data_IF_906355379420
#
_entry.id   IF_906355379420
#
_cell.length_a   1.000
_cell.length_b   1.000
_cell.length_c   1.000
_cell.angle_alpha   90.00
_cell.angle_beta   90.00
_cell.angle_gamma   90.00
#
_symmetry.space_group_name_H-M   'P 1'
#
loop_
_entity.id
_entity.type
_entity.pdbx_description
1 polymer ?
#
# COMPACT_ATOMS: atom_id res chain seq x y z
N UNK A 1 -19.95 -3.94 -1.83
CA UNK A 1 -19.70 -3.35 -2.54
C UNK A 1 -20.34 -1.81 -2.38
N UNK A 2 -21.62 -1.62 -2.24
CA UNK A 2 -22.09 -0.33 -2.06
C UNK A 2 -21.41 0.02 -0.61
N UNK A 3 -21.84 -0.52 0.73
CA UNK A 3 -21.44 -0.31 1.60
C UNK A 3 -20.29 0.25 2.23
N UNK A 4 -19.31 -0.13 1.71
CA UNK A 4 -17.67 0.11 1.35
C UNK A 4 -17.70 1.54 0.41
N UNK A 5 -18.24 1.56 -0.44
CA UNK A 5 -18.01 2.77 -0.81
C UNK A 5 -18.77 4.20 -0.38
N UNK A 6 -19.73 3.86 0.33
CA UNK A 6 -20.64 4.26 1.13
C UNK A 6 -19.62 5.12 2.42
N UNK A 7 -19.04 4.27 3.37
CA UNK A 7 -17.63 4.27 3.76
C UNK A 7 -16.54 5.17 3.94
N UNK A 8 -16.44 4.84 2.70
CA UNK A 8 -15.27 5.68 1.74
C UNK A 8 -15.54 6.94 1.42
N UNK A 9 -16.94 7.40 0.62
CA UNK A 9 -17.20 8.56 0.74
C UNK A 9 -17.18 9.47 1.50
N UNK A 10 -17.40 9.43 3.08
CA UNK A 10 -17.60 9.69 4.28
C UNK A 10 -16.23 10.16 4.63
N UNK A 11 -15.48 8.89 4.15
CA UNK A 11 -13.97 9.80 4.56
C UNK A 11 -13.30 10.71 3.35
N UNK A 12 -13.95 10.89 2.50
CA UNK A 12 -13.24 12.30 1.37
C UNK A 12 -12.79 12.88 2.53
N UNK A 13 -11.46 13.81 1.68
CA UNK A 13 -11.19 15.19 2.29
C UNK A 13 -10.45 15.02 3.89
N UNK A 14 -10.53 13.23 4.76
CA UNK A 14 -9.82 13.46 5.85
C UNK A 14 -8.39 13.68 6.15
N UNK A 15 -7.46 14.32 6.55
CA UNK A 15 -6.35 13.83 6.70
C UNK A 15 -5.58 12.87 7.07
N UNK A 16 -4.53 12.49 6.81
CA UNK A 16 -4.15 11.40 7.06
C UNK A 16 -2.77 11.25 7.06
N UNK A 17 -2.01 10.50 7.96
CA UNK A 17 -0.67 10.15 8.03
C UNK A 17 -0.58 8.59 8.09
N UNK A 18 0.00 8.52 7.69
CA UNK A 18 0.94 7.35 7.22
C UNK A 18 1.62 7.08 7.72
N UNK A 19 2.84 5.73 8.21
CA UNK A 19 3.81 5.33 8.79
C UNK A 19 4.07 4.49 8.15
N UNK A 20 4.95 4.47 7.10
CA UNK A 20 6.03 3.44 6.28
C UNK A 20 6.76 2.72 6.81
N UNK A 21 7.36 1.73 6.87
CA UNK A 21 8.01 0.57 7.74
C UNK A 21 9.08 -0.29 6.92
N UNK A 22 8.73 -0.78 5.75
CA UNK A 22 9.32 -1.58 4.92
C UNK A 22 9.52 -1.05 3.57
N UNK A 23 10.45 -1.14 2.82
CA UNK A 23 10.50 -1.06 1.30
C UNK A 23 10.82 -2.73 0.83
N UNK A 24 9.30 -3.02 -0.38
CA UNK A 24 9.77 -4.25 -0.42
C UNK A 24 10.35 -4.18 -2.11
N UNK A 25 10.54 -5.19 -3.05
CA UNK A 25 10.93 -4.97 -4.49
C UNK A 25 10.79 -6.09 -4.98
N UNK A 26 10.79 -6.52 -6.26
CA UNK A 26 11.64 -7.68 -7.05
C UNK A 26 11.85 -7.08 -8.47
N UNK A 27 11.84 -7.67 -9.01
CA UNK A 27 12.56 -7.41 -10.52
C UNK A 27 11.87 -6.38 -11.42
N UNK A 28 10.28 -6.85 -11.44
CA UNK A 28 8.59 -5.76 -11.90
C UNK A 28 8.29 -4.63 -11.35
N UNK A 29 8.51 -4.97 -9.77
CA UNK A 29 7.71 -3.62 -8.75
C UNK A 29 8.35 -3.09 -7.64
N UNK A 30 8.38 -2.18 -6.86
CA UNK A 30 8.60 -1.92 -5.92
C UNK A 30 7.82 -1.20 -5.09
N UNK A 31 7.86 -1.09 -3.61
CA UNK A 31 6.64 -0.87 -2.76
C UNK A 31 6.82 -0.50 -1.54
N UNK A 32 6.53 0.71 -1.02
CA UNK A 32 6.64 0.95 0.63
C UNK A 32 5.37 0.19 1.21
N UNK A 33 6.07 -1.01 2.49
CA UNK A 33 4.76 -0.90 3.25
C UNK A 33 4.43 0.09 4.29
N UNK A 34 2.94 0.04 5.13
CA UNK A 34 2.24 0.78 5.62
C UNK A 34 2.05 0.06 6.71
N UNK A 35 3.03 0.56 8.44
CA UNK A 35 2.53 0.06 9.37
C UNK A 35 1.62 0.40 10.32
N UNK A 36 1.20 1.91 9.67
CA UNK A 36 0.25 2.60 10.48
C UNK A 36 -0.35 3.68 9.52
N UNK A 37 -2.31 3.58 10.27
CA UNK A 37 -2.62 4.70 9.33
C UNK A 37 -3.42 5.54 10.52
N UNK A 38 -3.27 6.91 10.90
CA UNK A 38 -4.16 7.68 11.31
C UNK A 38 -5.19 8.71 10.85
N UNK A 39 -5.87 8.87 11.27
CA UNK A 39 -6.87 7.88 12.01
C UNK A 39 -7.18 6.79 12.02
N UNK A 40 -7.43 6.09 12.72
CA UNK A 40 -7.27 4.50 12.55
C UNK A 40 -8.54 4.04 12.12
N UNK A 41 -9.42 5.06 11.89
CA UNK A 41 -10.91 4.32 11.27
C UNK A 41 -10.72 4.48 9.86
N UNK A 42 -9.97 4.68 9.05
CA UNK A 42 -9.84 4.40 7.75
C UNK A 42 -10.06 3.10 7.21
N UNK A 43 -10.53 2.95 6.51
CA UNK A 43 -10.74 1.58 5.82
C UNK A 43 -9.66 1.24 4.69
N UNK A 44 -9.41 -0.32 4.81
CA UNK A 44 -8.72 -0.71 4.23
C UNK A 44 -8.40 -2.05 3.50
N UNK A 45 -9.12 -2.54 2.60
CA UNK A 45 -9.66 -3.86 1.71
C UNK A 45 -8.19 -4.43 1.39
N UNK A 46 -7.09 -3.83 1.61
CA UNK A 46 -5.85 -4.83 1.54
C UNK A 46 -5.13 -5.66 2.53
N UNK A 47 -4.92 -6.51 2.45
CA UNK A 47 -4.39 -7.22 3.83
C UNK A 47 -2.52 -6.11 4.20
N UNK A 48 -2.58 -5.84 3.05
CA UNK A 48 -1.33 -5.23 3.88
C UNK A 48 -1.30 -3.74 3.06
N UNK A 49 -1.11 -2.55 4.24
CA UNK A 49 -1.78 -1.52 3.49
C UNK A 49 -0.18 -0.82 2.72
N UNK A 50 -0.46 -0.28 1.62
CA UNK A 50 1.07 -0.17 1.12
C UNK A 50 1.29 0.70 -0.19
N UNK A 51 2.33 1.73 -0.64
CA UNK A 51 2.35 2.55 -1.35
C UNK A 51 3.47 2.14 -2.48
N UNK A 52 2.65 2.11 -4.09
CA UNK A 52 3.58 1.57 -4.78
C UNK A 52 4.41 2.83 -5.52
N UNK A 53 5.90 2.46 -5.41
CA UNK A 53 6.49 3.22 -5.85
C UNK A 53 6.56 3.67 -7.21
N UNK A 54 6.73 2.42 -7.95
CA UNK A 54 6.47 2.40 -9.08
C UNK A 54 6.80 1.11 -9.56
N UNK A 55 6.65 0.95 -10.99
CA UNK A 55 6.58 -0.46 -11.85
C UNK A 55 7.76 -0.57 -12.75
N UNK A 56 8.65 -1.21 -12.92
CA UNK A 56 9.81 -1.57 -14.27
C UNK A 56 8.96 -0.58 -15.86
N UNK A 57 7.70 -0.89 -15.88
CA UNK A 57 7.15 -0.43 -17.41
C UNK A 57 6.04 -0.35 -17.20
N UNK A 58 4.96 0.51 -17.47
CA UNK A 58 3.69 0.76 -18.19
C UNK A 58 2.59 -0.53 -18.01
N UNK A 59 3.75 -1.46 -18.96
CA UNK A 59 2.75 -2.80 -19.29
C UNK A 59 2.40 -3.46 -17.58
N UNK A 60 3.43 -3.76 -16.88
CA UNK A 60 3.45 -4.27 -15.31
C UNK A 60 2.51 -3.22 -14.94
N UNK A 61 1.27 -3.47 -14.15
CA UNK A 61 -0.08 -2.87 -13.63
C UNK A 61 0.74 -3.08 -12.23
N UNK A 62 0.09 -1.40 -11.11
CA UNK A 62 0.31 -1.38 -9.89
C UNK A 62 0.04 -2.62 -8.97
N UNK A 63 -1.18 -3.45 -9.69
CA UNK A 63 -2.33 -4.29 -8.88
C UNK A 63 -1.13 -5.31 -8.16
N UNK A 64 -0.16 -5.88 -9.25
CA UNK A 64 0.43 -6.94 -8.90
C UNK A 64 1.39 -6.64 -7.56
N UNK A 65 1.93 -5.48 -6.73
CA UNK A 65 2.06 -5.35 -5.62
C UNK A 65 1.46 -6.24 -4.60
N UNK A 66 0.06 -6.29 -4.74
CA UNK A 66 -0.62 -7.35 -3.90
C UNK A 66 0.07 -8.72 -3.64
N UNK A 67 0.22 -9.25 -5.04
CA UNK A 67 1.37 -10.04 -4.75
C UNK A 67 2.61 -10.18 -4.72
N UNK A 68 3.17 -9.30 -4.85
CA UNK A 68 4.37 -9.49 -4.55
C UNK A 68 4.84 -9.66 -2.59
N UNK A 69 3.91 -8.60 -2.25
CA UNK A 69 3.31 -8.83 -0.52
C UNK A 69 3.07 -9.78 0.40
N UNK A 70 2.09 -10.50 -0.39
CA UNK A 70 1.42 -11.61 -0.39
C UNK A 70 2.21 -13.14 -0.32
N UNK A 71 3.47 -12.53 -1.08
CA UNK A 71 5.00 -13.52 -1.14
C UNK A 71 5.58 -13.00 -0.48
N UNK A 72 5.89 -11.83 0.19
CA UNK A 72 6.79 -11.31 0.91
C UNK A 72 6.67 -11.80 2.32
N UNK A 73 5.62 -11.78 2.70
CA UNK A 73 5.20 -11.90 3.99
C UNK A 73 4.25 -13.76 4.28
N UNK A 74 4.38 -14.15 3.25
CA UNK A 74 3.87 -15.68 3.32
C UNK A 74 4.68 -16.24 4.47
N UNK A 75 4.88 -17.81 4.36
CA UNK A 75 5.09 -18.81 4.83
C UNK A 75 6.64 -19.31 4.49
N UNK A 76 6.62 -18.53 3.03
CA UNK A 76 8.02 -18.63 2.33
C UNK A 76 7.79 -17.64 1.57
N UNK A 77 9.66 -17.10 2.06
CA UNK A 77 10.26 -16.16 1.37
C UNK A 77 10.98 -16.51 -0.25
N UNK A 78 9.95 -15.94 -1.33
CA UNK A 78 10.51 -16.78 -2.65
C UNK A 78 11.81 -15.65 -2.95
N UNK A 79 12.50 -16.47 -3.90
CA UNK A 79 14.19 -15.80 -4.60
C UNK A 79 13.54 -14.93 -5.46
N UNK A 80 14.16 -13.66 -5.40
CA UNK A 80 14.44 -12.39 -6.19
C UNK A 80 13.39 -11.68 -5.48
N UNK A 81 13.07 -11.47 -4.58
CA UNK A 81 12.55 -10.77 -3.56
C UNK A 81 13.05 -10.10 -2.38
N UNK A 82 13.32 -8.58 -2.25
CA UNK A 82 14.00 -8.08 -1.56
C UNK A 82 13.46 -6.98 -0.25
N UNK A 83 13.23 -7.73 1.19
CA UNK A 83 12.92 -6.56 2.30
C UNK A 83 14.05 -5.81 2.93
N UNK A 84 13.85 -4.71 3.16
CA UNK A 84 14.62 -3.70 3.52
C UNK A 84 13.51 -3.14 5.26
N UNK A 85 13.95 -3.15 5.81
CA UNK A 85 13.46 -2.52 7.17
C UNK A 85 13.90 -1.34 7.36
N UNK A 86 12.99 -0.44 7.42
CA UNK A 86 13.75 1.06 7.66
C UNK A 86 13.55 1.32 9.04
N UNK A 87 13.64 -0.21 10.08
CA UNK A 87 13.83 0.37 11.74
C UNK A 87 13.26 1.34 12.28
N UNK A 88 13.96 2.16 13.18
CA UNK A 88 13.60 3.70 13.63
C UNK A 88 12.99 4.66 12.81
N UNK A 89 13.95 4.49 11.99
CA UNK A 89 13.60 5.95 10.41
C UNK A 89 12.45 5.30 9.75
N UNK A 90 11.27 5.18 10.36
CA UNK A 90 10.33 5.13 10.20
C UNK A 90 9.23 6.31 9.22
N UNK A 91 9.15 6.62 8.48
CA UNK A 91 8.95 7.71 7.67
C UNK A 91 7.35 8.01 7.80
N UNK A 92 6.94 9.18 8.28
CA UNK A 92 5.96 9.70 8.35
C UNK A 92 4.96 10.52 7.14
N UNK A 93 4.58 10.24 6.40
CA UNK A 93 3.73 11.04 5.22
C UNK A 93 2.38 11.24 5.87
N UNK A 94 1.71 12.47 4.94
CA UNK A 94 0.91 13.31 5.33
C UNK A 94 0.13 13.18 4.05
N UNK A 95 -1.17 12.93 3.96
CA UNK A 95 -1.91 13.24 2.81
C UNK A 95 -3.64 13.52 3.05
N UNK A 96 -4.08 13.36 2.25
CA UNK A 96 -5.57 13.44 1.85
C UNK A 96 -6.51 12.37 1.61
N UNK A 97 -7.55 11.38 1.78
CA UNK A 97 -8.25 10.41 1.76
C UNK A 97 -8.83 11.26 0.06
N UNK A 98 -9.05 10.50 -0.91
CA UNK A 98 -9.58 10.70 -2.38
C UNK A 98 -10.20 9.26 -2.45
N UNK A 99 -11.56 9.67 -3.02
CA UNK A 99 -12.44 8.50 -3.76
C UNK A 99 -11.96 8.35 -5.27
N UNK A 100 -11.58 7.58 -6.41
CA UNK A 100 -10.94 7.75 -7.72
C UNK A 100 -12.04 6.51 -8.02
N UNK A 101 -13.09 7.23 -8.89
CA UNK A 101 -13.71 6.48 -10.17
C UNK A 101 -12.58 6.36 -11.51
N UNK A 102 -12.66 4.98 -11.47
CA UNK A 102 -12.22 4.63 -12.99
C UNK A 102 -12.87 3.62 -13.72
N UNK A 103 -12.98 4.56 -14.84
CA UNK A 103 -13.85 3.53 -15.61
C UNK A 103 -13.01 2.63 -16.18
N UNK A 104 -12.57 1.24 -16.15
CA UNK A 104 -11.97 0.29 -17.26
C UNK A 104 -12.59 0.44 -18.50
#
# INVERSE_FOLDING_TARGET
>A
FRSHWDRLNDQVNVEVQVTVDKLVFDSEVMTLTVKDISPKNIPCVNKYPHITVGTISPEVKPFKTVKLLDKSFGSQRPNGVTVIDLGDQSLTLGGYVQAIFTMQ
#
